data_IF_568151898709
#
_entry.id   IF_568151898709
#
_cell.length_a   1.000
_cell.length_b   1.000
_cell.length_c   1.000
_cell.angle_alpha   90.00
_cell.angle_beta   90.00
_cell.angle_gamma   90.00
#
_symmetry.space_group_name_H-M   'P 1'
#
loop_
_entity.id
_entity.type
_entity.pdbx_description
1 polymer ?
#
# COMPACT_ATOMS: atom_id res chain seq x y z
N UNK A 1 -3.31 -6.40 31.38
CA UNK A 1 -1.64 -6.20 31.75
C UNK A 1 -2.03 -5.90 33.13
N UNK A 2 -2.81 -4.82 33.80
CA UNK A 2 -2.83 -4.24 35.03
C UNK A 2 -3.69 -5.03 36.20
N UNK A 3 -4.36 -6.26 36.03
CA UNK A 3 -5.18 -6.85 36.96
C UNK A 3 -5.20 -8.27 37.74
N UNK A 4 -3.79 -8.45 37.37
CA UNK A 4 -3.25 -9.90 37.71
C UNK A 4 -2.38 -10.38 36.98
N UNK A 5 -1.66 -11.98 37.24
CA UNK A 5 -0.31 -12.01 36.39
C UNK A 5 -0.41 -12.03 35.04
N UNK A 6 0.40 -12.04 34.36
CA UNK A 6 2.30 -12.07 34.82
C UNK A 6 2.35 -10.47 35.32
N UNK A 7 3.41 -10.35 36.53
CA UNK A 7 3.78 -9.24 37.07
C UNK A 7 4.35 -8.61 36.27
N UNK A 8 4.09 -7.54 35.93
CA UNK A 8 5.42 -6.61 35.13
C UNK A 8 6.03 -6.29 35.86
N UNK A 9 7.43 -6.13 34.95
CA UNK A 9 8.49 -5.85 35.44
C UNK A 9 8.43 -4.51 35.97
N UNK A 10 9.21 -4.28 37.00
CA UNK A 10 9.01 -2.50 37.60
C UNK A 10 10.53 -2.36 37.83
N UNK A 11 11.04 -0.93 37.34
CA UNK A 11 12.43 -0.52 38.20
C UNK A 11 12.33 -0.11 39.38
N UNK A 12 13.77 0.04 39.42
CA UNK A 12 13.89 1.00 41.39
C UNK A 12 12.85 1.56 41.85
N UNK A 13 12.26 2.49 40.87
CA UNK A 13 10.75 3.42 41.49
C UNK A 13 9.97 3.05 41.49
N UNK A 14 9.42 1.80 40.61
CA UNK A 14 8.16 1.13 41.09
C UNK A 14 7.85 1.38 39.73
N UNK A 15 8.38 1.83 38.97
CA UNK A 15 7.61 2.44 37.28
C UNK A 15 7.33 0.83 36.73
N UNK A 16 6.29 0.87 35.68
CA UNK A 16 6.05 -0.19 34.28
C UNK A 16 7.09 0.12 33.07
N UNK A 17 7.57 -0.42 32.92
CA UNK A 17 8.19 -0.60 31.24
C UNK A 17 7.33 -1.10 30.62
N UNK A 18 6.91 -0.48 29.35
CA UNK A 18 6.54 -1.08 28.15
C UNK A 18 7.14 -1.10 26.69
N UNK A 19 7.44 -2.08 26.05
CA UNK A 19 8.24 -2.15 25.39
C UNK A 19 7.58 -1.67 23.93
N UNK A 20 7.13 -0.37 23.80
CA UNK A 20 6.42 0.48 22.83
C UNK A 20 7.09 1.76 22.65
N UNK A 21 6.22 2.40 21.37
CA UNK A 21 6.55 4.01 21.40
C UNK A 21 5.29 4.78 22.36
N UNK A 22 5.61 5.74 23.20
CA UNK A 22 5.47 6.29 23.95
C UNK A 22 4.33 7.63 23.34
N UNK A 23 4.74 8.07 22.12
CA UNK A 23 4.36 8.48 21.56
C UNK A 23 2.56 9.31 21.31
N UNK A 24 1.96 8.17 20.94
CA UNK A 24 1.08 7.66 20.54
C UNK A 24 -0.32 7.33 22.51
N UNK A 25 0.70 6.88 23.21
CA UNK A 25 -0.27 6.72 24.72
C UNK A 25 -0.65 7.51 25.18
N UNK A 26 -0.75 8.66 25.07
CA UNK A 26 -1.83 9.46 25.47
C UNK A 26 -3.17 9.85 25.29
N UNK A 27 -3.16 9.35 23.90
CA UNK A 27 -4.47 9.24 23.39
C UNK A 27 -4.90 7.81 23.73
N UNK A 28 -4.29 6.62 24.02
CA UNK A 28 -4.86 5.72 24.38
C UNK A 28 -5.51 6.08 26.31
N UNK A 29 -4.66 6.62 26.71
CA UNK A 29 -4.67 7.04 28.35
C UNK A 29 -5.64 8.07 28.18
N UNK A 30 -6.33 9.10 27.70
CA UNK A 30 -7.56 9.88 27.38
C UNK A 30 -8.48 9.13 27.13
N UNK A 31 -9.00 8.14 26.07
CA UNK A 31 -9.76 7.18 26.06
C UNK A 31 -9.84 6.34 27.34
N UNK A 32 -9.23 6.06 27.79
CA UNK A 32 -9.21 4.79 29.49
C UNK A 32 -9.75 5.76 30.20
N UNK A 33 -9.49 7.13 30.21
CA UNK A 33 -9.95 8.56 31.38
C UNK A 33 -11.17 9.27 31.16
N UNK A 34 -12.15 9.36 30.08
CA UNK A 34 -12.73 10.02 29.71
C UNK A 34 -14.00 9.30 27.96
N UNK A 35 -13.37 8.23 27.72
CA UNK A 35 -13.65 7.61 26.65
C UNK A 35 -13.73 8.41 25.32
N UNK A 36 -13.12 9.55 25.35
CA UNK A 36 -13.15 10.99 24.23
C UNK A 36 -12.14 9.33 23.04
N UNK A 37 -12.18 9.64 22.05
CA UNK A 37 -11.91 9.35 20.65
C UNK A 37 -11.07 10.12 19.90
N UNK A 38 -10.00 9.51 19.33
CA UNK A 38 -8.63 10.54 18.76
C UNK A 38 -9.17 11.40 17.56
N UNK A 39 -9.53 12.74 17.04
CA UNK A 39 -9.85 13.07 16.08
C UNK A 39 -8.14 13.14 15.01
N UNK A 40 -6.72 13.00 15.55
CA UNK A 40 -5.99 13.05 14.48
C UNK A 40 -5.11 11.47 15.08
N UNK A 41 -4.06 11.80 14.19
CA UNK A 41 -2.78 10.09 14.11
C UNK A 41 -3.83 9.04 14.43
N UNK A 42 -5.59 8.76 13.96
CA UNK A 42 -6.18 7.81 14.13
C UNK A 42 -5.67 6.45 13.72
N UNK A 43 -4.41 6.60 12.94
CA UNK A 43 -3.97 5.20 12.12
C UNK A 43 -2.96 4.65 13.13
N UNK A 44 -1.71 5.38 13.50
CA UNK A 44 -1.35 5.15 14.65
C UNK A 44 -1.74 4.79 15.94
N UNK A 45 -2.77 5.27 16.54
CA UNK A 45 -3.49 5.22 17.56
C UNK A 45 -4.68 3.70 17.48
N UNK A 46 -4.91 3.68 16.16
CA UNK A 46 -5.56 2.37 16.00
C UNK A 46 -4.58 1.23 16.53
N UNK A 47 -3.07 1.15 16.19
CA UNK A 47 -2.33 0.47 15.50
C UNK A 47 -1.92 0.05 17.47
N UNK A 48 -1.78 1.36 18.26
CA UNK A 48 -1.72 1.02 19.35
C UNK A 48 -2.64 0.47 20.43
N UNK A 49 -3.79 0.72 20.22
CA UNK A 49 -5.36 0.11 20.65
C UNK A 49 -5.27 -1.29 20.31
N UNK A 50 -4.81 -2.14 19.13
CA UNK A 50 -5.08 -3.02 18.76
C UNK A 50 -3.92 -4.02 19.86
N UNK A 51 -2.49 -3.02 20.14
CA UNK A 51 -1.42 -3.66 20.75
C UNK A 51 -1.73 -3.88 22.20
N UNK A 52 -2.43 -2.94 22.73
CA UNK A 52 -2.78 -3.03 24.26
C UNK A 52 -4.54 -3.54 24.32
N UNK A 53 -5.07 -4.11 23.20
CA UNK A 53 -6.22 -4.97 23.05
C UNK A 53 -7.28 -3.99 23.92
N UNK A 54 -7.33 -2.49 23.76
CA UNK A 54 -8.62 -1.76 23.70
C UNK A 54 -10.06 -2.07 22.90
N UNK A 55 -10.65 -3.00 23.33
CA UNK A 55 -11.54 -3.19 22.00
C UNK A 55 -12.55 -2.62 21.74
N UNK A 56 -13.20 -1.44 22.89
CA UNK A 56 -13.92 -0.47 22.87
C UNK A 56 -13.34 0.75 21.88
N UNK A 57 -12.18 0.78 21.89
CA UNK A 57 -11.60 2.03 21.24
C UNK A 57 -11.25 1.30 19.56
N UNK A 58 -10.73 0.14 19.92
CA UNK A 58 -10.73 0.13 17.96
C UNK A 58 -11.92 -0.67 17.30
N UNK A 59 -13.00 -0.53 18.51
CA UNK A 59 -14.41 -0.48 17.32
C UNK A 59 -14.68 0.81 16.93
N UNK A 60 -14.66 1.75 17.90
CA UNK A 60 -15.24 3.07 17.48
C UNK A 60 -14.19 3.77 16.55
N UNK A 61 -12.62 3.04 16.32
CA UNK A 61 -11.79 3.38 15.35
C UNK A 61 -12.51 2.92 14.07
N UNK A 62 -12.52 2.00 13.73
CA UNK A 62 -13.03 1.19 12.90
C UNK A 62 -14.14 2.02 11.98
N UNK A 63 -15.30 2.47 13.02
CA UNK A 63 -16.50 3.16 12.38
C UNK A 63 -15.92 4.71 11.54
N UNK A 64 -14.34 4.86 12.09
CA UNK A 64 -14.28 6.34 11.63
C UNK A 64 -13.70 5.93 10.12
N UNK A 65 -14.01 7.22 9.22
CA UNK A 65 -14.01 7.24 7.49
C UNK A 65 -12.26 6.25 7.25
N UNK A 66 -11.55 6.81 8.28
CA UNK A 66 -10.23 6.58 7.60
C UNK A 66 -9.84 5.39 7.74
N UNK A 67 -10.27 4.09 9.07
CA UNK A 67 -10.14 2.99 8.99
C UNK A 67 -10.85 2.17 8.30
N UNK A 68 -12.28 2.49 8.53
CA UNK A 68 -13.08 2.02 7.75
C UNK A 68 -12.93 1.94 5.89
N UNK A 69 -12.35 3.23 5.40
CA UNK A 69 -12.57 2.93 3.72
C UNK A 69 -11.16 1.86 3.99
N UNK A 70 -9.99 2.05 4.37
CA UNK A 70 -8.91 1.19 4.28
C UNK A 70 -8.70 -0.26 4.49
N UNK A 71 -9.76 -0.48 5.86
CA UNK A 71 -10.26 -2.21 6.05
C UNK A 71 -11.35 -2.77 5.34
N UNK A 72 -12.45 -2.17 4.61
CA UNK A 72 -14.06 -2.42 4.27
C UNK A 72 -13.29 -2.34 2.50
N UNK A 73 -13.37 -1.27 2.01
CA UNK A 73 -13.06 -0.69 0.91
C UNK A 73 -11.75 -0.95 0.18
N UNK A 74 -10.63 -0.74 0.85
CA UNK A 74 -9.28 -0.52 0.07
C UNK A 74 -8.84 -2.35 0.33
N UNK A 75 -8.66 -3.06 1.22
CA UNK A 75 -8.32 -3.98 1.16
C UNK A 75 -9.13 -5.54 0.82
N UNK A 76 -10.66 -4.96 1.03
CA UNK A 76 -11.37 -5.99 0.31
C UNK A 76 -11.34 -5.81 -1.22
N UNK A 77 -11.09 -4.70 -1.92
CA UNK A 77 -10.68 -4.40 -3.32
C UNK A 77 -9.17 -5.36 -3.55
N UNK A 78 -8.26 -4.89 -2.85
CA UNK A 78 -6.71 -5.63 -3.19
C UNK A 78 -6.99 -6.61 -3.42
N UNK A 79 -7.87 -7.80 -2.02
CA UNK A 79 -7.92 -8.80 -2.42
C UNK A 79 -8.33 -9.83 -3.42
N UNK A 80 -9.00 -9.24 -3.96
CA UNK A 80 -9.60 -9.53 -5.54
C UNK A 80 -8.74 -9.28 -7.07
N UNK A 81 -7.47 -8.21 -6.56
CA UNK A 81 -6.50 -8.52 -7.66
C UNK A 81 -5.47 -9.65 -7.18
N UNK A 82 -5.19 -10.19 -8.41
CA UNK A 82 -3.92 -11.46 -8.24
C UNK A 82 -2.94 -10.87 -8.32
N UNK A 83 -2.51 -11.85 -7.27
CA UNK A 83 -1.04 -11.40 -6.72
C UNK A 83 -0.24 -10.02 -6.46
N UNK A 84 -1.37 -9.05 -5.91
CA UNK A 84 -0.96 -7.80 -5.54
C UNK A 84 0.34 -7.42 -5.08
N UNK A 85 0.56 -8.35 -3.82
CA UNK A 85 1.46 -7.85 -2.83
C UNK A 85 2.73 -8.33 -3.29
N UNK A 86 2.61 -9.49 -4.34
CA UNK A 86 3.97 -10.07 -4.90
C UNK A 86 4.19 -9.10 -6.38
N UNK A 87 3.48 -8.78 -6.73
CA UNK A 87 3.91 -7.71 -7.73
C UNK A 87 4.48 -6.24 -7.11
N UNK A 88 4.22 -5.52 -6.13
CA UNK A 88 4.31 -4.79 -5.35
C UNK A 88 6.18 -5.17 -5.12
N UNK A 89 6.27 -6.21 -4.60
CA UNK A 89 7.70 -6.43 -4.23
C UNK A 89 8.79 -6.90 -5.83
N UNK A 90 7.92 -7.78 -6.61
CA UNK A 90 8.76 -7.56 -7.93
C UNK A 90 8.85 -6.08 -8.37
N UNK A 91 8.00 -5.07 -8.46
CA UNK A 91 8.36 -3.68 -8.94
C UNK A 91 9.19 -2.91 -8.45
N UNK A 92 9.32 -3.13 -6.97
CA UNK A 92 10.62 -2.52 -6.06
C UNK A 92 11.44 -3.42 -6.58
N UNK A 93 11.89 -4.62 -6.94
CA UNK A 93 13.36 -5.31 -7.01
C UNK A 93 13.70 -4.71 -8.38
N UNK A 94 12.48 -5.35 -9.31
CA UNK A 94 12.91 -4.26 -10.81
C UNK A 94 14.01 -3.02 -10.57
N UNK A 95 12.77 -1.72 -10.07
CA UNK A 95 13.18 -0.86 -9.77
C UNK A 95 14.40 -0.46 -9.24
N UNK A 96 15.04 -1.20 -8.32
CA UNK A 96 16.37 -1.37 -7.48
C UNK A 96 17.38 -1.86 -8.33
N UNK A 97 17.09 -3.00 -8.84
CA UNK A 97 17.99 -3.34 -10.35
C UNK A 97 18.56 -2.40 -11.31
N UNK A 98 17.54 -1.48 -12.00
CA UNK A 98 17.57 -0.47 -12.69
C UNK A 98 18.42 0.81 -12.57
N UNK A 99 18.62 1.04 -11.29
CA UNK A 99 19.16 2.32 -10.77
C UNK A 99 20.62 2.58 -10.60
N UNK A 100 21.53 1.66 -11.79
CA UNK A 100 22.90 1.25 -11.85
C UNK A 100 23.08 3.16 -12.76
N UNK A 101 23.66 4.17 -11.58
CA UNK A 101 23.99 5.67 -12.07
C UNK A 101 23.08 6.58 -12.11
N UNK A 102 21.79 5.82 -11.67
CA UNK A 102 20.64 7.35 -12.27
C UNK A 102 19.74 7.53 -10.68
N UNK A 103 19.56 9.03 -11.49
CA UNK A 103 18.27 9.19 -10.19
C UNK A 103 17.02 8.50 -9.97
N UNK A 104 16.33 8.03 -11.19
CA UNK A 104 15.68 7.36 -11.31
C UNK A 104 15.31 6.46 -12.43
N UNK A 105 14.92 5.46 -12.00
CA UNK A 105 14.45 3.98 -12.34
C UNK A 105 12.56 3.83 -13.03
N UNK A 106 12.66 3.09 -13.90
CA UNK A 106 11.14 3.40 -14.67
C UNK A 106 10.92 1.48 -14.28
N UNK A 107 9.68 1.25 -14.21
CA UNK A 107 9.15 0.09 -13.80
C UNK A 107 7.37 0.38 -14.85
N UNK A 108 7.66 -0.95 -15.72
CA UNK A 108 6.65 -0.55 -16.90
C UNK A 108 5.15 -1.41 -16.37
N UNK A 109 4.25 -1.39 -15.70
CA UNK A 109 3.19 -1.97 -15.40
C UNK A 109 1.82 -1.94 -16.66
N UNK A 110 1.81 -3.38 -16.64
CA UNK A 110 0.41 -3.79 -17.46
C UNK A 110 -0.85 -3.66 -16.09
N UNK A 111 -2.09 -2.75 -16.77
CA UNK A 111 -2.99 -2.74 -15.71
C UNK A 111 -4.04 -3.61 -16.79
N UNK A 112 -4.81 -5.07 -16.33
CA UNK A 112 -5.52 -5.87 -17.26
C UNK A 112 -6.76 -6.01 -16.44
N UNK A 113 -7.86 -5.24 -16.72
CA UNK A 113 -9.20 -5.21 -16.16
C UNK A 113 -9.78 -6.77 -16.44
N UNK A 114 -10.11 -7.24 -17.76
CA UNK A 114 -10.70 -7.96 -18.36
C UNK A 114 -9.78 -9.19 -18.55
N UNK A 115 -10.61 -10.29 -18.91
CA UNK A 115 -9.90 -11.48 -19.85
C UNK A 115 -9.42 -11.02 -21.19
N UNK A 116 -10.57 -9.84 -21.94
CA UNK A 116 -10.61 -9.47 -22.88
C UNK A 116 -9.63 -8.46 -23.29
N UNK A 117 -9.24 -8.21 -22.68
CA UNK A 117 -8.09 -6.84 -21.72
C UNK A 117 -6.72 -7.95 -22.25
N UNK A 118 -7.18 -8.80 -21.33
CA UNK A 118 -5.16 -9.52 -21.08
C UNK A 118 -5.07 -10.31 -22.64
N UNK A 119 -5.79 -11.09 -23.80
CA UNK A 119 -5.54 -11.06 -24.73
C UNK A 119 -5.31 -9.75 -25.18
N UNK A 120 -5.70 -8.63 -25.15
CA UNK A 120 -4.79 -7.53 -26.04
C UNK A 120 -3.79 -6.98 -25.45
N UNK A 121 -3.57 -6.88 -24.04
CA UNK A 121 -2.29 -6.86 -23.62
C UNK A 121 -1.15 -7.74 -24.12
N UNK A 122 -1.48 -9.25 -24.01
CA UNK A 122 -0.47 -10.03 -24.58
C UNK A 122 0.02 -10.14 -26.11
N UNK A 123 -1.35 -9.58 -26.88
CA UNK A 123 -0.75 -8.86 -28.28
C UNK A 123 0.10 -7.48 -28.84
N UNK A 124 0.06 -6.95 -28.10
CA UNK A 124 0.59 -5.65 -27.46
C UNK A 124 1.82 -5.65 -26.58
N UNK A 125 2.52 -6.50 -25.80
CA UNK A 125 3.46 -6.96 -25.47
C UNK A 125 4.41 -7.38 -26.54
N UNK A 126 4.09 -8.22 -26.96
CA UNK A 126 5.00 -9.06 -28.46
C UNK A 126 5.25 -8.03 -29.62
N UNK A 127 4.02 -7.03 -29.74
CA UNK A 127 4.27 -6.24 -30.93
C UNK A 127 5.42 -5.07 -30.31
N UNK A 128 5.34 -4.47 -29.26
CA UNK A 128 6.31 -3.86 -28.63
C UNK A 128 7.37 -4.52 -28.47
N UNK A 129 7.66 -5.58 -28.67
CA UNK A 129 8.88 -6.34 -27.79
C UNK A 129 9.12 -6.23 -26.56
N UNK A 130 8.12 -5.71 -25.77
CA UNK A 130 7.87 -5.62 -24.28
C UNK A 130 8.06 -6.88 -23.43
N UNK A 131 8.64 -7.77 -23.92
CA UNK A 131 8.21 -9.38 -23.07
C UNK A 131 9.96 -9.33 -22.89
N UNK A 132 10.89 -8.49 -23.41
CA UNK A 132 12.05 -8.18 -23.11
C UNK A 132 12.25 -7.51 -22.04
N UNK A 133 11.62 -6.18 -21.72
CA UNK A 133 11.27 -5.58 -20.65
C UNK A 133 10.26 -5.91 -19.54
N UNK A 134 11.30 -6.30 -18.34
CA UNK A 134 10.49 -6.72 -17.28
C UNK A 134 9.06 -6.00 -16.37
N UNK A 135 8.19 -6.03 -17.57
CA UNK A 135 6.87 -5.80 -17.57
C UNK A 135 6.08 -6.83 -16.49
N UNK A 136 5.38 -5.46 -14.79
CA UNK A 136 4.57 -6.37 -13.99
C UNK A 136 3.33 -5.77 -14.42
N UNK A 137 2.46 -7.47 -13.92
CA UNK A 137 1.44 -7.27 -14.26
C UNK A 137 0.27 -7.46 -13.33
N UNK A 138 -0.43 -6.93 -13.05
CA UNK A 138 -1.69 -6.37 -12.49
C UNK A 138 -3.40 -6.94 -12.98
N UNK A 139 -4.03 -8.06 -12.22
CA UNK A 139 -5.16 -8.31 -13.15
C UNK A 139 -5.01 -9.64 -13.85
N UNK A 140 -6.12 -10.24 -14.51
CA UNK A 140 -7.22 -9.37 -14.49
C UNK A 140 -8.23 -9.67 -13.14
N UNK A 141 -9.19 -8.29 -13.13
CA UNK A 141 -10.13 -8.12 -12.63
C UNK A 141 -11.57 -7.31 -12.84
N UNK A 142 -12.24 -8.26 -12.57
CA UNK A 142 -13.81 -7.89 -13.16
C UNK A 142 -14.75 -7.01 -11.79
N UNK A 143 -13.91 -5.89 -11.18
CA UNK A 143 -14.87 -5.28 -9.79
C UNK A 143 -14.36 -3.86 -9.96
N UNK A 144 -15.38 -3.24 -9.58
CA UNK A 144 -14.99 -1.99 -9.14
C UNK A 144 -14.54 -1.98 -7.82
N UNK A 145 -13.67 -1.18 -7.40
CA UNK A 145 -12.81 -0.05 -8.00
C UNK A 145 -12.16 0.25 -9.21
N UNK A 146 -11.60 1.44 -10.27
CA UNK A 146 -11.09 0.92 -11.42
C UNK A 146 -9.40 0.96 -11.54
N UNK A 147 -9.15 1.12 -13.21
CA UNK A 147 -8.04 0.97 -13.24
C UNK A 147 -6.97 2.38 -12.59
N UNK A 148 -7.52 3.58 -12.25
CA UNK A 148 -6.91 4.77 -11.41
C UNK A 148 -6.98 4.41 -9.80
N UNK A 149 -8.11 3.85 -9.56
CA UNK A 149 -8.29 3.45 -7.91
C UNK A 149 -6.81 2.44 -7.73
N UNK A 150 -7.03 1.61 -8.53
CA UNK A 150 -5.66 0.49 -8.29
C UNK A 150 -4.14 1.49 -8.61
N UNK A 151 -3.87 2.28 -9.48
CA UNK A 151 -2.49 2.48 -9.46
C UNK A 151 -2.51 3.64 -8.22
N UNK A 152 -3.44 4.61 -7.66
CA UNK A 152 -3.30 4.79 -6.66
C UNK A 152 -2.98 4.32 -5.80
N UNK A 153 -3.51 3.11 -5.40
CA UNK A 153 -3.32 1.70 -4.28
C UNK A 153 -2.02 0.98 -4.59
N UNK A 154 -1.06 1.36 -6.01
CA UNK A 154 0.28 0.86 -6.01
C UNK A 154 0.87 1.76 -5.60
N UNK A 155 0.45 2.54 -5.68
CA UNK A 155 1.54 4.23 -5.54
C UNK A 155 1.57 4.32 -3.88
N UNK A 156 0.08 4.69 -3.38
CA UNK A 156 0.57 4.56 -2.19
C UNK A 156 0.84 3.39 -1.18
N UNK A 157 1.26 2.29 -1.75
CA UNK A 157 1.76 0.94 -0.62
C UNK A 157 3.57 1.14 -1.18
N UNK A 158 3.94 1.31 -2.48
CA UNK A 158 5.37 1.62 -2.80
C UNK A 158 5.66 2.91 -1.97
N UNK A 159 4.79 3.92 -1.67
CA UNK A 159 5.22 5.07 -0.56
C UNK A 159 5.18 4.78 1.27
N UNK A 160 4.65 4.01 1.25
CA UNK A 160 4.47 3.07 2.61
C UNK A 160 4.90 2.61 3.08
N UNK A 161 6.39 1.76 1.66
CA UNK A 161 7.82 1.19 1.98
C UNK A 161 8.41 1.90 2.05
N UNK A 162 8.52 3.33 1.84
CA UNK A 162 9.69 4.31 2.19
C UNK A 162 10.19 4.24 0.31
N UNK A 163 8.93 4.38 -0.08
CA UNK A 163 10.09 4.94 -1.80
C UNK A 163 9.33 5.96 -2.07
N UNK A 164 9.87 6.91 -3.36
CA UNK A 164 9.13 7.89 -3.63
C UNK A 164 8.79 7.45 -5.41
N UNK A 165 7.48 7.84 -5.76
CA UNK A 165 7.15 6.88 -6.99
C UNK A 165 6.17 8.22 -7.49
N UNK A 166 6.24 7.81 -8.88
CA UNK A 166 5.20 8.45 -9.39
C UNK A 166 4.66 7.62 -10.67
N UNK A 167 3.38 7.81 -11.42
CA UNK A 167 3.17 7.38 -12.92
C UNK A 167 2.65 8.06 -13.59
N UNK A 168 2.80 7.67 -14.65
CA UNK A 168 2.18 8.40 -16.07
C UNK A 168 1.63 6.93 -17.11
N UNK A 169 0.31 7.10 -17.84
CA UNK A 169 0.19 6.60 -18.90
C UNK A 169 1.56 6.48 -19.83
N UNK A 170 1.91 5.18 -20.26
CA UNK A 170 2.89 4.30 -20.99
C UNK A 170 2.94 4.88 -22.30
N UNK A 171 3.25 5.64 -22.83
CA UNK A 171 3.57 5.81 -24.45
C UNK A 171 4.48 5.12 -25.67
N UNK A 172 4.56 3.68 -25.75
CA UNK A 172 5.29 3.16 -26.69
C UNK A 172 5.73 4.22 -27.94
N UNK A 173 6.92 4.31 -28.30
CA UNK A 173 7.07 4.99 -29.44
C UNK A 173 7.88 3.77 -30.52
N UNK A 174 7.00 3.39 -31.65
CA UNK A 174 7.33 2.41 -32.66
C UNK A 174 7.54 3.55 -33.98
N UNK A 175 8.19 4.27 -34.17
CA UNK A 175 8.21 4.88 -35.60
C UNK A 175 6.81 5.55 -36.40
N UNK A 176 6.71 6.73 -35.89
CA UNK A 176 5.72 7.81 -36.49
C UNK A 176 3.93 7.01 -36.19
N UNK A 177 3.85 6.59 -35.40
CA UNK A 177 2.78 6.03 -34.70
C UNK A 177 2.47 5.88 -33.33
N UNK A 178 2.33 6.58 -32.94
CA UNK A 178 2.02 6.62 -30.96
C UNK A 178 0.92 5.88 -31.18
N UNK A 179 0.75 4.60 -30.65
CA UNK A 179 0.10 3.55 -30.03
C UNK A 179 -0.14 3.99 -28.31
N UNK A 180 -1.16 4.18 -28.18
CA UNK A 180 -1.57 4.37 -26.60
C UNK A 180 -2.10 3.20 -26.42
N UNK A 181 -1.83 2.19 -25.31
CA UNK A 181 -2.40 1.15 -25.39
C UNK A 181 -2.84 1.42 -23.97
N UNK A 182 -4.34 1.67 -23.39
CA UNK A 182 -4.45 2.06 -22.17
C UNK A 182 -4.04 1.13 -21.15
N UNK A 183 -3.51 0.30 -21.03
CA UNK A 183 -3.05 -0.91 -20.24
C UNK A 183 -1.51 -0.74 -19.59
N UNK A 184 -0.52 0.36 -20.63
CA UNK A 184 0.04 0.25 -20.05
C UNK A 184 0.75 1.35 -19.05
N UNK A 185 1.30 1.60 -17.79
CA UNK A 185 1.45 2.40 -16.99
C UNK A 185 3.38 2.55 -16.51
N UNK A 186 3.84 3.81 -16.48
CA UNK A 186 5.28 3.95 -16.53
C UNK A 186 5.29 4.16 -14.97
N UNK A 187 5.70 3.90 -13.59
CA UNK A 187 6.29 4.23 -12.78
C UNK A 187 7.54 4.56 -12.53
N UNK A 188 7.99 5.74 -12.24
CA UNK A 188 9.06 6.60 -11.94
C UNK A 188 9.58 6.44 -10.80
N UNK A 189 10.57 6.21 -10.36
CA UNK A 189 11.25 5.94 -8.75
C UNK A 189 12.24 6.80 -8.66
N UNK A 190 12.06 7.90 -7.72
CA UNK A 190 13.44 8.50 -7.14
C UNK A 190 14.42 8.40 -6.20
N UNK A 191 15.37 8.02 -6.33
CA UNK A 191 16.37 7.65 -5.44
C UNK A 191 16.89 8.98 -3.93
N UNK A 192 17.37 9.81 -4.46
CA UNK A 192 18.04 10.97 -4.05
C UNK A 192 17.27 12.55 -4.60
#
# INVERSE_FOLDING_TARGET
MFNGQPKLRTDSEGRYFIDREGKYFGYILEFLRSGQVPSQYIQEVYKEALFYDIEPLVKKLEETPQIFGEQVGRKQFLARVPNYSENIEVMIRIARAEVVASRYSNVIVCIVRTEEDASKCHDALNTLDMDKESVVKFGPWKASPGISDLLDCIKADIENKGYRVSYAPHVADKGFRFKSYDFFYKFVFTWW
#
